data_IF_125555219691
#
_entry.id   IF_125555219691
#
_cell.length_a   1.000
_cell.length_b   1.000
_cell.length_c   1.000
_cell.angle_alpha   90.00
_cell.angle_beta   90.00
_cell.angle_gamma   90.00
#
_symmetry.space_group_name_H-M   'P 1'
#
loop_
_entity.id
_entity.type
_entity.pdbx_description
1 polymer ?
#
# COMPACT_ATOMS: atom_id res chain seq x y z
N UNK A 1 -79.42 -16.93 17.87
CA UNK A 1 -78.47 -17.67 17.06
C UNK A 1 -77.38 -17.02 17.16
N UNK A 2 -76.53 -16.69 17.86
CA UNK A 2 -75.55 -16.14 17.55
C UNK A 2 -74.21 -16.74 17.04
N UNK A 3 -73.53 -16.13 16.05
CA UNK A 3 -72.59 -17.06 15.31
C UNK A 3 -71.58 -15.34 14.97
N UNK A 4 -70.36 -15.21 15.80
CA UNK A 4 -69.56 -14.11 16.13
C UNK A 4 -68.80 -14.05 14.50
N UNK A 5 -68.27 -13.37 13.96
CA UNK A 5 -67.16 -13.29 13.02
C UNK A 5 -65.67 -12.17 13.70
N UNK A 6 -64.58 -12.51 13.39
CA UNK A 6 -63.38 -11.93 13.81
C UNK A 6 -62.18 -12.83 13.40
N UNK A 7 -61.93 -12.54 11.75
CA UNK A 7 -61.01 -12.85 11.36
C UNK A 7 -60.06 -11.85 10.58
N UNK A 8 -59.42 -10.83 10.76
CA UNK A 8 -59.36 -10.21 9.67
C UNK A 8 -57.84 -9.02 10.14
N UNK A 9 -56.61 -9.39 10.51
CA UNK A 9 -55.92 -7.87 11.51
C UNK A 9 -54.53 -8.99 11.12
N UNK A 10 -53.65 -9.87 10.85
CA UNK A 10 -52.68 -10.46 11.23
C UNK A 10 -51.92 -10.23 10.06
N UNK A 11 -51.88 -9.71 8.94
CA UNK A 11 -51.28 -9.88 7.62
C UNK A 11 -50.66 -9.13 7.13
N UNK A 12 -51.63 -7.55 7.95
CA UNK A 12 -51.00 -6.19 7.37
C UNK A 12 -49.51 -5.96 8.14
N UNK A 13 -49.43 -5.89 9.18
CA UNK A 13 -48.14 -5.53 9.99
C UNK A 13 -47.03 -6.41 9.20
N UNK A 14 -47.00 -7.80 8.95
CA UNK A 14 -45.65 -8.49 8.59
C UNK A 14 -45.41 -7.70 6.89
N UNK A 15 -45.87 -7.44 6.21
CA UNK A 15 -45.72 -6.89 5.21
C UNK A 15 -45.49 -5.01 5.22
N UNK A 16 -45.69 -4.37 6.12
CA UNK A 16 -45.30 -3.23 6.48
C UNK A 16 -44.24 -3.39 7.08
N UNK A 17 -43.46 -4.34 8.30
CA UNK A 17 -42.32 -4.33 8.63
C UNK A 17 -41.44 -4.54 7.21
N UNK A 18 -41.19 -5.71 6.61
CA UNK A 18 -40.59 -5.76 5.64
C UNK A 18 -40.48 -4.87 4.65
N UNK A 19 -41.06 -3.72 4.58
CA UNK A 19 -41.23 -2.77 3.87
C UNK A 19 -40.45 -1.57 4.27
N UNK A 20 -40.41 -1.74 5.25
CA UNK A 20 -39.57 -0.98 6.45
C UNK A 20 -37.88 -1.48 6.69
N UNK A 21 -37.58 -2.36 6.64
CA UNK A 21 -36.45 -3.13 6.74
C UNK A 21 -36.05 -3.00 5.46
N UNK A 22 -36.23 -3.52 4.22
CA UNK A 22 -36.12 -2.78 2.89
C UNK A 22 -35.76 -1.45 3.15
N UNK A 23 -36.41 -0.50 3.04
CA UNK A 23 -36.19 1.11 3.21
C UNK A 23 -34.55 1.53 4.04
N UNK A 24 -34.70 0.57 4.92
CA UNK A 24 -33.38 0.91 6.10
C UNK A 24 -32.08 0.55 5.41
N UNK A 25 -32.13 -0.51 4.95
CA UNK A 25 -31.40 -1.11 4.14
C UNK A 25 -30.66 -0.69 2.60
N UNK A 26 -31.73 -0.37 1.95
CA UNK A 26 -31.69 1.22 0.70
C UNK A 26 -31.02 2.41 0.87
N UNK A 27 -31.46 2.50 2.28
CA UNK A 27 -31.14 3.91 2.09
C UNK A 27 -29.66 4.13 3.11
N UNK A 28 -29.17 2.88 4.07
CA UNK A 28 -27.79 3.03 4.28
C UNK A 28 -26.85 2.34 2.86
N UNK A 29 -27.29 1.61 2.42
CA UNK A 29 -26.57 1.34 1.11
C UNK A 29 -26.16 2.82 0.02
N UNK A 30 -27.47 3.43 0.03
CA UNK A 30 -27.50 4.79 -0.90
C UNK A 30 -26.45 5.99 -0.03
N UNK A 31 -26.40 5.86 1.41
CA UNK A 31 -25.57 6.76 2.24
C UNK A 31 -23.84 6.51 2.23
N UNK A 32 -23.72 4.68 2.28
CA UNK A 32 -22.58 4.07 2.24
C UNK A 32 -21.82 4.26 0.68
N UNK A 33 -22.11 4.24 -0.06
CA UNK A 33 -21.76 4.62 -1.64
C UNK A 33 -21.76 6.34 -2.40
N UNK A 34 -22.61 6.92 -1.22
CA UNK A 34 -21.89 8.58 -1.43
C UNK A 34 -20.85 8.56 -0.50
N UNK A 35 -20.34 8.23 0.84
CA UNK A 35 -19.73 7.73 1.44
C UNK A 35 -18.25 7.52 1.08
N UNK A 36 -18.18 6.66 0.63
CA UNK A 36 -17.07 5.57 -0.39
C UNK A 36 -16.30 6.51 -1.05
N UNK A 37 -17.10 7.76 -1.83
CA UNK A 37 -16.65 9.21 -2.38
C UNK A 37 -15.93 9.56 -2.06
N UNK A 38 -16.25 10.22 -0.25
CA UNK A 38 -16.02 11.04 0.38
C UNK A 38 -15.14 10.67 1.30
N UNK A 39 -15.08 9.50 1.69
CA UNK A 39 -14.02 9.45 2.97
C UNK A 39 -14.28 9.99 4.10
N UNK A 40 -13.92 9.44 4.83
CA UNK A 40 -13.67 9.82 6.52
C UNK A 40 -12.20 10.15 6.98
N UNK A 41 -12.22 11.02 8.03
CA UNK A 41 -11.27 10.86 8.94
C UNK A 41 -10.93 10.26 10.12
N UNK A 42 -10.09 9.84 10.77
CA UNK A 42 -9.48 9.40 11.94
C UNK A 42 -10.60 10.43 12.77
N UNK A 43 -11.54 10.13 13.81
CA UNK A 43 -12.33 11.08 14.57
C UNK A 43 -13.31 11.32 14.14
N UNK A 44 -13.87 11.21 13.14
CA UNK A 44 -15.10 11.40 12.32
C UNK A 44 -16.24 10.58 12.78
N UNK A 45 -17.51 11.10 13.35
CA UNK A 45 -18.70 10.07 13.30
C UNK A 45 -19.03 10.13 12.34
N UNK A 46 -19.82 8.41 11.99
CA UNK A 46 -20.49 7.79 11.26
C UNK A 46 -22.00 8.67 11.16
N UNK A 47 -22.17 9.41 10.54
CA UNK A 47 -23.37 10.97 10.59
C UNK A 47 -24.55 9.71 9.51
N UNK A 48 -25.15 8.43 9.95
CA UNK A 48 -26.06 7.97 9.74
C UNK A 48 -27.59 8.18 9.35
N UNK A 49 -28.02 7.98 8.05
CA UNK A 49 -29.49 8.61 7.61
C UNK A 49 -30.52 8.32 9.14
N UNK A 50 -31.14 8.98 9.10
CA UNK A 50 -32.62 9.38 10.17
C UNK A 50 -33.60 8.10 9.94
N UNK A 51 -33.60 7.80 8.73
CA UNK A 51 -34.41 6.80 8.07
C UNK A 51 -33.75 5.30 9.31
N UNK A 52 -32.68 5.41 9.32
CA UNK A 52 -31.58 4.21 10.03
C UNK A 52 -31.91 4.02 11.48
N UNK A 53 -31.25 5.59 11.78
CA UNK A 53 -31.38 5.83 13.32
C UNK A 53 -32.72 6.03 14.21
N UNK A 54 -34.03 5.96 13.68
CA UNK A 54 -34.96 6.71 14.19
C UNK A 54 -35.73 5.17 14.35
N UNK A 55 -35.52 3.85 13.24
CA UNK A 55 -35.51 2.81 13.54
C UNK A 55 -34.48 2.18 14.56
N UNK A 56 -33.90 2.39 14.42
CA UNK A 56 -32.88 1.32 15.26
C UNK A 56 -33.03 1.51 16.35
N UNK A 57 -33.31 -0.23 17.40
CA UNK A 57 -33.17 -0.21 18.69
C UNK A 57 -31.82 0.36 19.22
N UNK A 58 -30.76 -0.86 18.42
CA UNK A 58 -29.29 -0.31 18.18
C UNK A 58 -28.07 -0.32 17.08
N UNK A 59 -27.48 -0.33 17.15
CA UNK A 59 -26.49 0.15 15.96
C UNK A 59 -25.36 -0.55 16.13
N UNK A 60 -24.61 -1.55 15.75
CA UNK A 60 -22.83 -1.77 15.76
C UNK A 60 -22.36 -1.99 14.13
N UNK A 61 -20.63 -1.87 14.68
CA UNK A 61 -20.33 -2.15 13.45
C UNK A 61 -19.27 -3.31 13.68
N UNK A 62 -19.14 -4.42 12.63
CA UNK A 62 -18.66 -5.23 12.71
C UNK A 62 -16.81 -5.34 11.53
N UNK A 63 -15.75 -5.71 12.46
CA UNK A 63 -14.44 -5.69 11.57
C UNK A 63 -14.04 -6.95 11.52
N UNK A 64 -14.78 -8.13 10.97
CA UNK A 64 -13.93 -9.52 11.39
C UNK A 64 -14.84 -10.06 12.29
N UNK A 65 -13.62 -10.32 13.36
CA UNK A 65 -14.36 -10.31 14.82
C UNK A 65 -14.31 -9.46 15.90
N UNK A 66 -14.01 -8.58 15.17
CA UNK A 66 -14.22 -7.45 16.15
C UNK A 66 -15.47 -6.31 16.17
N UNK A 67 -16.05 -6.13 17.25
CA UNK A 67 -17.23 -5.22 16.80
C UNK A 67 -17.53 -4.23 17.90
N UNK A 68 -17.87 -2.97 17.12
CA UNK A 68 -17.92 -1.78 17.84
C UNK A 68 -19.60 -0.97 18.14
N UNK A 69 -19.76 -0.45 18.82
CA UNK A 69 -21.40 0.08 18.90
C UNK A 69 -21.02 1.86 18.72
N UNK A 70 -19.93 2.39 18.91
CA UNK A 70 -18.91 4.04 19.08
C UNK A 70 -19.20 3.83 17.43
N UNK A 71 -19.83 4.60 16.78
CA UNK A 71 -19.98 5.34 15.36
C UNK A 71 -18.89 6.54 15.40
N UNK A 72 -17.83 5.95 15.75
CA UNK A 72 -16.50 7.09 15.74
C UNK A 72 -15.49 6.08 14.87
N UNK A 73 -15.09 7.25 13.33
CA UNK A 73 -13.79 6.47 12.82
C UNK A 73 -12.42 6.22 14.00
N UNK A 74 -12.48 4.93 14.86
CA UNK A 74 -11.74 5.17 15.74
C UNK A 74 -10.24 3.91 15.35
N UNK A 75 -9.23 4.45 15.14
CA UNK A 75 -7.72 3.64 14.80
C UNK A 75 -7.46 2.70 15.23
N UNK A 76 -8.46 2.39 16.10
CA UNK A 76 -8.47 0.80 17.18
C UNK A 76 -9.18 -0.10 16.57
N UNK A 77 -10.04 0.41 15.73
CA UNK A 77 -10.60 -0.59 14.42
C UNK A 77 -10.44 -0.55 12.94
N UNK A 78 -10.35 0.85 12.48
CA UNK A 78 -10.32 1.41 11.56
C UNK A 78 -8.88 1.75 10.85
N UNK A 79 -8.23 1.20 9.52
CA UNK A 79 -6.84 1.29 9.12
C UNK A 79 -7.14 2.42 7.95
N UNK A 80 -5.98 3.43 7.69
CA UNK A 80 -6.38 4.20 6.14
C UNK A 80 -6.26 3.19 5.05
N UNK A 81 -7.03 3.94 4.31
CA UNK A 81 -7.57 3.30 3.05
C UNK A 81 -9.01 2.53 3.09
N UNK A 82 -9.45 1.79 2.17
CA UNK A 82 -11.02 0.86 2.50
C UNK A 82 -11.04 -0.08 3.68
N UNK A 83 -12.45 0.24 4.32
CA UNK A 83 -12.18 -0.95 5.66
C UNK A 83 -13.91 -1.65 5.13
N UNK A 84 -13.51 -2.63 4.92
CA UNK A 84 -15.03 -3.65 4.75
C UNK A 84 -15.12 -4.10 6.13
N UNK A 85 -16.41 -3.52 6.10
CA UNK A 85 -17.28 -3.49 7.45
C UNK A 85 -18.49 -4.32 7.31
N UNK A 86 -19.32 -4.52 8.77
CA UNK A 86 -20.48 -5.15 8.21
C UNK A 86 -21.43 -4.02 9.46
N UNK A 87 -22.49 -3.80 9.08
CA UNK A 87 -23.29 -3.09 9.95
C UNK A 87 -24.34 -4.00 10.23
N UNK A 88 -24.81 -3.87 11.58
CA UNK A 88 -25.48 -4.55 12.32
C UNK A 88 -26.43 -3.85 13.17
N UNK A 89 -27.62 -3.90 12.78
CA UNK A 89 -29.15 -3.00 12.83
C UNK A 89 -30.24 -3.55 13.87
N UNK A 90 -30.16 -3.58 15.01
CA UNK A 90 -31.10 -4.17 15.76
C UNK A 90 -32.06 -3.28 15.63
N UNK A 91 -33.36 -3.97 14.75
CA UNK A 91 -34.88 -2.45 14.84
C UNK A 91 -35.61 -2.27 16.31
N UNK A 92 -36.22 -1.53 16.34
CA UNK A 92 -37.62 -1.35 17.20
C UNK A 92 -38.33 -2.61 17.05
N UNK A 93 -38.86 -3.43 16.09
CA UNK A 93 -39.28 -4.52 16.07
C UNK A 93 -38.85 -5.68 16.78
N UNK A 94 -37.00 -5.74 17.07
CA UNK A 94 -36.58 -6.61 17.71
C UNK A 94 -35.52 -7.43 16.37
N UNK A 95 -35.89 -7.10 15.34
CA UNK A 95 -35.43 -8.24 14.23
C UNK A 95 -34.03 -7.29 13.79
N UNK A 96 -33.03 -7.99 13.40
CA UNK A 96 -31.59 -7.71 13.04
C UNK A 96 -31.39 -7.58 11.69
N UNK A 97 -30.84 -6.65 10.87
CA UNK A 97 -30.59 -6.56 9.81
C UNK A 97 -29.03 -6.16 9.42
N UNK A 98 -28.47 -7.18 8.38
CA UNK A 98 -26.84 -6.78 8.19
C UNK A 98 -26.44 -6.24 6.66
N UNK A 99 -25.94 -4.99 6.97
CA UNK A 99 -25.61 -4.69 5.64
C UNK A 99 -23.89 -4.81 5.80
N UNK A 100 -23.27 -5.02 4.73
CA UNK A 100 -21.84 -5.09 4.18
C UNK A 100 -22.10 -3.88 3.72
N UNK A 101 -20.67 -3.32 4.21
CA UNK A 101 -20.09 -2.05 3.53
C UNK A 101 -18.57 -1.84 3.48
N UNK A 102 -18.45 -0.47 2.90
CA UNK A 102 -16.86 0.20 2.45
C UNK A 102 -17.01 1.09 3.20
N UNK A 103 -16.35 1.75 4.28
CA UNK A 103 -15.63 2.89 4.93
C UNK A 103 -14.73 3.61 4.41
N UNK A 104 -13.90 4.40 3.76
CA UNK A 104 -12.80 4.72 3.31
C UNK A 104 -12.26 5.85 4.03
N UNK A 105 -10.92 5.60 4.92
CA UNK A 105 -10.33 6.78 5.77
C UNK A 105 -9.38 6.91 5.21
N UNK A 106 -9.39 8.59 5.08
CA UNK A 106 -8.02 9.31 4.39
C UNK A 106 -7.35 9.92 5.59
N UNK A 107 -6.43 10.77 5.29
CA UNK A 107 -5.30 11.17 5.98
C UNK A 107 -6.06 12.66 5.81
N UNK A 108 -5.63 12.99 7.70
CA UNK A 108 -6.53 14.21 7.81
C UNK A 108 -5.60 15.37 7.03
N UNK A 109 -4.71 15.54 6.75
CA UNK A 109 -3.59 16.07 6.51
C UNK A 109 -3.56 15.81 5.01
N UNK A 110 -3.55 17.37 4.20
CA UNK A 110 -3.43 17.15 2.73
C UNK A 110 -1.88 17.16 2.48
N UNK A 111 -1.22 16.16 1.85
CA UNK A 111 0.17 15.94 1.17
C UNK A 111 0.48 17.34 0.95
N UNK A 112 1.91 17.53 1.14
CA UNK A 112 2.32 18.70 0.58
C UNK A 112 3.04 18.23 -1.19
N UNK A 113 3.23 18.91 -1.74
CA UNK A 113 3.94 18.96 -2.90
C UNK A 113 5.84 19.16 -3.02
N UNK A 114 6.50 18.26 -2.53
CA UNK A 114 7.98 18.75 -2.17
C UNK A 114 8.74 19.32 -3.63
N UNK A 115 8.98 20.43 -3.37
CA UNK A 115 9.98 20.96 -4.95
C UNK A 115 10.81 20.05 -4.39
N UNK A 116 11.83 20.49 -5.12
CA UNK A 116 13.34 19.58 -5.16
C UNK A 116 14.27 20.38 -6.94
N UNK A 117 15.30 20.11 -6.90
CA UNK A 117 16.48 20.52 -8.44
C UNK A 117 17.54 19.38 -8.21
N UNK A 118 17.53 18.90 -10.09
CA UNK A 118 18.35 18.59 -10.13
C UNK A 118 19.47 19.19 -9.77
N UNK A 119 20.89 18.79 -9.24
CA UNK A 119 22.01 18.93 -9.05
C UNK A 119 23.22 18.01 -9.96
N UNK A 120 22.69 16.67 -10.32
CA UNK A 120 24.01 15.79 -10.64
C UNK A 120 23.16 15.22 -11.78
N UNK A 121 23.59 14.14 -12.84
CA UNK A 121 22.97 13.00 -13.66
C UNK A 121 24.04 11.95 -13.79
N UNK A 122 23.76 10.77 -13.38
CA UNK A 122 24.79 9.83 -13.21
C UNK A 122 24.57 8.90 -14.84
N UNK A 123 25.43 8.01 -15.63
CA UNK A 123 24.75 7.11 -16.61
C UNK A 123 24.29 6.00 -15.70
N UNK A 124 22.71 5.43 -16.16
CA UNK A 124 22.31 3.96 -15.60
C UNK A 124 22.48 3.29 -17.26
N UNK A 125 22.58 1.74 -17.32
CA UNK A 125 22.84 1.11 -18.00
C UNK A 125 21.37 0.58 -18.70
N UNK A 126 20.49 1.44 -20.13
CA UNK A 126 19.44 1.49 -20.27
C UNK A 126 18.97 -0.37 -20.90
N UNK A 127 19.88 -1.44 -20.62
CA UNK A 127 19.18 -2.61 -20.67
C UNK A 127 18.82 -3.32 -19.02
N UNK A 128 18.85 -2.66 -17.92
CA UNK A 128 18.87 -2.84 -16.62
C UNK A 128 17.15 -2.51 -16.32
N UNK A 129 16.79 -3.63 -16.19
CA UNK A 129 14.81 -2.88 -15.95
C UNK A 129 14.85 -2.98 -13.68
N UNK A 130 15.28 -2.21 -13.67
CA UNK A 130 15.43 -1.83 -12.31
C UNK A 130 14.49 -1.98 -11.80
N UNK A 131 14.38 -3.02 -10.61
CA UNK A 131 13.23 -3.04 -9.07
C UNK A 131 13.33 -2.62 -8.11
N UNK A 132 14.99 -3.10 -7.79
CA UNK A 132 15.28 -2.33 -6.34
C UNK A 132 16.35 -1.48 -6.60
N UNK A 133 16.39 -0.56 -5.74
CA UNK A 133 17.94 0.26 -6.16
C UNK A 133 18.61 0.94 -4.78
N UNK A 134 19.52 0.82 -4.29
CA UNK A 134 20.29 1.41 -3.00
C UNK A 134 21.47 1.59 -2.70
N UNK A 135 21.88 2.16 -2.16
CA UNK A 135 23.79 3.53 -2.49
C UNK A 135 23.66 3.11 -0.94
N UNK A 136 25.07 2.37 -0.76
CA UNK A 136 25.98 2.72 0.62
C UNK A 136 27.58 3.13 0.09
N UNK A 137 28.03 3.96 0.46
CA UNK A 137 29.13 4.67 -0.03
C UNK A 137 28.82 5.75 -1.18
N UNK A 138 29.55 5.28 -2.37
CA UNK A 138 29.35 5.73 -3.87
C UNK A 138 29.38 4.04 -4.10
N UNK A 139 29.10 3.06 -3.52
CA UNK A 139 28.41 1.90 -4.60
C UNK A 139 26.82 1.66 -4.49
N UNK A 140 26.20 1.41 -5.83
CA UNK A 140 24.97 1.04 -6.15
C UNK A 140 24.88 -0.25 -6.20
N UNK A 141 24.00 -0.66 -5.73
CA UNK A 141 23.23 -1.89 -5.11
C UNK A 141 21.85 -1.92 -5.69
N UNK A 142 22.03 -3.00 -7.42
CA UNK A 142 20.75 -2.46 -8.11
C UNK A 142 19.97 -4.35 -8.37
N UNK A 143 18.99 -4.47 -8.23
CA UNK A 143 17.96 -5.32 -8.67
C UNK A 143 17.12 -5.17 -10.07
N UNK A 144 17.38 -6.23 -11.00
CA UNK A 144 17.30 -6.11 -12.37
C UNK A 144 16.04 -7.69 -12.23
N UNK A 145 14.84 -7.12 -12.83
CA UNK A 145 13.65 -8.22 -12.98
C UNK A 145 13.81 -8.22 -14.28
N UNK A 146 14.19 -9.40 -14.74
CA UNK A 146 13.23 -9.81 -16.74
C UNK A 146 12.95 -11.25 -16.57
N UNK A 147 12.20 -11.98 -17.41
CA UNK A 147 12.21 -12.89 -17.36
C UNK A 147 13.46 -13.31 -18.09
N UNK A 148 14.40 -14.57 -17.40
CA UNK A 148 15.93 -15.43 -17.52
C UNK A 148 16.90 -14.18 -17.97
N UNK A 149 16.91 -13.16 -17.28
CA UNK A 149 17.65 -11.93 -17.15
C UNK A 149 17.68 -11.74 -15.82
N UNK A 150 17.00 -11.94 -14.90
CA UNK A 150 16.73 -11.46 -13.67
C UNK A 150 18.15 -11.46 -13.06
N UNK A 151 18.95 -10.41 -12.07
CA UNK A 151 19.98 -10.52 -11.24
C UNK A 151 20.46 -9.39 -9.88
N UNK A 152 21.03 -9.45 -9.23
CA UNK A 152 21.60 -8.54 -8.06
C UNK A 152 22.95 -8.16 -8.83
N UNK A 153 23.35 -7.02 -8.95
CA UNK A 153 24.39 -5.98 -9.31
C UNK A 153 24.82 -5.11 -8.03
N UNK A 154 25.91 -4.63 -8.74
CA UNK A 154 26.76 -3.90 -8.31
C UNK A 154 27.74 -3.00 -8.40
N UNK A 155 27.29 -1.28 -8.76
CA UNK A 155 28.59 -1.06 -9.69
C UNK A 155 29.20 0.45 -8.95
N UNK A 156 29.51 1.05 -9.34
CA UNK A 156 30.12 2.62 -8.73
C UNK A 156 29.20 3.55 -9.23
N UNK A 157 28.74 4.39 -8.41
CA UNK A 157 28.05 5.45 -8.98
C UNK A 157 28.77 6.34 -10.13
N UNK A 158 28.10 6.65 -11.11
CA UNK A 158 28.88 7.32 -12.29
C UNK A 158 29.24 6.35 -13.40
N UNK A 159 29.31 5.19 -13.26
CA UNK A 159 30.04 3.92 -13.87
C UNK A 159 28.21 2.87 -14.33
N UNK A 160 28.53 2.06 -15.43
CA UNK A 160 27.78 1.21 -15.61
C UNK A 160 28.31 -0.40 -15.73
N UNK A 161 29.94 -0.35 -15.22
CA UNK A 161 30.12 -1.36 -14.99
C UNK A 161 29.83 -2.15 -14.16
N UNK A 162 29.55 -3.37 -13.72
CA UNK A 162 29.12 -4.20 -12.78
C UNK A 162 30.80 -5.08 -11.77
N UNK A 163 30.64 -4.31 -10.84
CA UNK A 163 31.81 -4.76 -9.76
C UNK A 163 32.12 -6.44 -9.30
N UNK A 164 30.63 -6.56 -9.03
CA UNK A 164 30.09 -8.14 -9.10
C UNK A 164 28.28 -8.10 -9.32
N UNK A 165 27.92 -9.29 -10.02
CA UNK A 165 26.63 -9.76 -10.31
C UNK A 165 26.01 -11.39 -9.99
N UNK A 166 25.18 -11.36 -9.81
CA UNK A 166 24.66 -12.80 -9.49
C UNK A 166 23.27 -12.82 -10.06
N UNK A 167 23.08 -13.84 -10.94
CA UNK A 167 22.10 -13.82 -11.96
C UNK A 167 21.03 -15.08 -11.11
N UNK A 168 19.60 -14.78 -10.97
CA UNK A 168 18.81 -15.71 -10.88
C UNK A 168 18.36 -17.16 -11.48
N UNK A 169 17.60 -17.64 -11.23
CA UNK A 169 17.04 -19.05 -11.68
C UNK A 169 16.02 -18.14 -12.74
N UNK A 170 16.13 -19.24 -13.60
CA UNK A 170 15.50 -18.73 -14.99
C UNK A 170 14.26 -18.55 -14.86
N UNK A 171 13.34 -19.14 -14.06
CA UNK A 171 11.97 -18.81 -13.86
C UNK A 171 11.33 -17.39 -13.11
N UNK A 172 12.78 -17.01 -12.47
CA UNK A 172 12.29 -16.12 -11.18
C UNK A 172 12.46 -14.59 -11.54
N UNK A 173 11.71 -13.68 -11.63
CA UNK A 173 11.59 -12.05 -12.21
C UNK A 173 11.76 -11.72 -11.07
N UNK A 174 12.90 -10.79 -10.06
CA UNK A 174 13.74 -10.35 -9.53
C UNK A 174 13.25 -9.00 -9.32
N UNK A 175 12.68 -8.16 -7.80
CA UNK A 175 12.25 -7.23 -7.90
C UNK A 175 13.14 -6.84 -6.78
N UNK A 176 12.39 -5.95 -5.67
CA UNK A 176 13.30 -5.03 -4.96
C UNK A 176 14.27 -5.91 -3.79
N UNK A 177 15.10 -4.58 -3.75
CA UNK A 177 15.66 -5.42 -2.46
C UNK A 177 16.52 -4.28 -1.67
N UNK A 178 17.10 -4.88 -0.72
CA UNK A 178 17.55 -3.90 0.58
C UNK A 178 18.91 -4.29 1.17
N UNK A 179 19.48 -4.10 1.44
CA UNK A 179 20.72 -3.72 2.39
C UNK A 179 20.32 -4.05 3.86
N UNK A 180 20.76 -5.05 5.07
CA UNK A 180 20.58 -5.14 6.17
C UNK A 180 22.18 -5.94 6.71
N UNK A 181 23.32 -4.83 7.65
CA UNK A 181 24.26 -5.43 7.65
C UNK A 181 25.13 -5.44 6.76
N UNK A 182 25.83 -7.38 6.52
CA UNK A 182 26.74 -7.53 5.41
C UNK A 182 26.03 -8.37 4.81
N UNK A 183 24.23 -8.06 4.06
CA UNK A 183 23.71 -8.77 3.36
C UNK A 183 22.73 -7.90 3.01
N UNK A 184 22.96 -8.32 1.32
CA UNK A 184 21.59 -7.74 0.72
C UNK A 184 20.22 -9.01 0.69
N UNK A 185 18.79 -8.52 0.96
CA UNK A 185 17.78 -9.25 0.46
C UNK A 185 16.99 -8.77 -0.71
N UNK A 186 16.68 -9.87 -1.34
CA UNK A 186 16.28 -9.34 -2.84
C UNK A 186 14.35 -9.88 -2.75
N UNK A 187 13.70 -9.49 -3.40
CA UNK A 187 12.44 -10.17 -3.28
C UNK A 187 12.37 -10.74 -4.95
N UNK A 188 11.56 -11.11 -5.03
CA UNK A 188 10.65 -12.15 -6.34
C UNK A 188 9.01 -11.69 -6.53
N UNK A 189 8.83 -11.44 -7.73
CA UNK A 189 7.69 -11.31 -7.79
C UNK A 189 6.31 -12.11 -7.56
N UNK A 190 6.33 -13.35 -7.89
CA UNK A 190 5.75 -14.07 -8.01
C UNK A 190 5.71 -15.74 -7.50
N UNK A 191 7.00 -15.81 -7.43
CA UNK A 191 7.58 -17.39 -6.99
C UNK A 191 7.47 -17.34 -5.12
N UNK A 192 6.91 -15.72 -4.70
CA UNK A 192 6.91 -15.99 -3.04
C UNK A 192 8.28 -16.36 -1.89
N UNK A 193 9.15 -16.42 -2.60
CA UNK A 193 10.57 -16.33 -1.79
C UNK A 193 11.18 -15.54 -2.31
N UNK A 194 12.05 -14.67 -1.85
CA UNK A 194 13.60 -13.99 -1.56
C UNK A 194 14.68 -14.74 -1.95
N UNK A 195 15.57 -13.95 -1.76
CA UNK A 195 17.26 -14.18 -2.14
C UNK A 195 18.02 -13.37 -0.59
N UNK A 196 19.22 -14.07 -0.06
CA UNK A 196 19.69 -13.42 0.74
C UNK A 196 21.37 -13.41 0.27
N UNK A 197 21.73 -12.50 -0.19
CA UNK A 197 23.54 -12.50 -0.39
C UNK A 197 24.25 -11.77 0.24
N UNK A 198 25.55 -12.39 0.27
CA UNK A 198 26.30 -11.72 0.71
C UNK A 198 27.01 -10.14 -0.43
N UNK A 199 26.90 -9.09 0.48
CA UNK A 199 26.72 -7.96 0.33
C UNK A 199 28.46 -7.62 -0.37
N UNK A 200 29.60 -8.04 0.41
CA UNK A 200 30.60 -8.16 -0.56
C UNK A 200 31.14 -8.44 -2.25
N UNK A 201 30.50 -10.12 -2.07
CA UNK A 201 30.54 -10.61 -3.36
C UNK A 201 29.37 -11.13 -3.93
N UNK A 202 28.17 -10.68 -3.45
CA UNK A 202 26.82 -10.93 -4.32
C UNK A 202 26.52 -12.30 -4.57
N UNK A 203 27.18 -13.26 -3.74
CA UNK A 203 27.02 -14.92 -3.69
C UNK A 203 25.70 -15.14 -2.92
N UNK A 204 25.26 -15.74 -3.41
CA UNK A 204 24.34 -16.53 -2.81
C UNK A 204 24.66 -17.29 -1.69
N UNK A 205 23.80 -16.73 -0.24
CA UNK A 205 23.95 -17.46 1.19
C UNK A 205 22.67 -17.93 1.14
N UNK A 206 21.52 -17.85 1.24
CA UNK A 206 20.25 -18.87 1.11
C UNK A 206 18.95 -18.37 0.29
N UNK A 207 17.60 -18.71 0.56
CA UNK A 207 16.49 -18.55 0.28
C UNK A 207 15.79 -18.09 1.29
N UNK A 208 14.54 -16.97 1.42
CA UNK A 208 13.51 -17.35 2.26
C UNK A 208 12.09 -17.35 2.09
N UNK A 209 11.18 -17.55 2.73
CA UNK A 209 9.96 -17.72 1.93
C UNK A 209 9.25 -16.40 2.39
N UNK A 210 8.11 -16.15 1.30
CA UNK A 210 7.00 -14.74 1.87
C UNK A 210 6.09 -15.14 2.97
N UNK A 211 5.87 -14.26 4.30
CA UNK A 211 4.37 -14.62 4.87
C UNK A 211 3.75 -14.74 3.97
N UNK A 212 2.52 -15.81 4.07
CA UNK A 212 1.45 -16.37 3.73
C UNK A 212 0.45 -14.68 2.90
N UNK A 213 0.72 -13.72 3.60
CA UNK A 213 -0.45 -12.26 3.40
C UNK A 213 0.09 -11.65 2.45
N UNK A 214 1.69 -11.90 2.13
CA UNK A 214 2.10 -11.21 1.11
C UNK A 214 2.16 -11.97 0.10
N UNK A 215 1.48 -11.03 -0.63
CA UNK A 215 0.90 -11.65 -2.22
C UNK A 215 2.25 -11.68 -3.46
N UNK A 216 2.63 -10.52 -3.55
CA UNK A 216 3.67 -10.38 -4.57
C UNK A 216 4.65 -9.97 -3.70
N UNK A 217 6.26 -9.56 -4.42
CA UNK A 217 7.20 -8.98 -3.84
C UNK A 217 7.30 -8.11 -4.80
N UNK A 218 7.38 -6.45 -4.52
CA UNK A 218 7.62 -5.38 -5.43
C UNK A 218 8.86 -5.04 -5.11
N UNK A 219 8.48 -3.90 -3.85
CA UNK A 219 9.62 -2.73 -3.07
C UNK A 219 10.09 -3.52 -2.33
N UNK A 220 11.08 -3.29 -1.88
CA UNK A 220 11.70 -3.79 -0.54
C UNK A 220 12.76 -2.72 0.37
N UNK A 221 12.71 -2.36 1.41
CA UNK A 221 13.33 -1.19 1.96
C UNK A 221 13.60 -1.91 3.33
N UNK A 222 14.63 -1.37 4.28
CA UNK A 222 15.06 -1.20 5.87
C UNK A 222 14.88 -0.19 6.70
N UNK A 223 14.68 -0.49 7.74
CA UNK A 223 14.02 0.97 9.00
C UNK A 223 15.20 0.63 9.95
N UNK A 224 16.06 -0.42 9.45
CA UNK A 224 17.25 -0.64 11.08
C UNK A 224 16.41 -1.34 11.71
N UNK A 225 15.62 -1.94 11.60
CA UNK A 225 14.76 -2.75 12.52
C UNK A 225 13.77 -3.86 11.84
N UNK A 226 13.45 -3.75 10.71
CA UNK A 226 12.05 -4.36 10.22
C UNK A 226 12.26 -4.34 8.53
N UNK A 227 12.82 -5.11 7.99
CA UNK A 227 12.16 -5.22 6.42
C UNK A 227 10.91 -4.78 6.18
N UNK A 228 10.39 -3.75 5.02
CA UNK A 228 9.72 -3.18 4.55
C UNK A 228 8.93 -3.38 3.33
N UNK A 229 8.36 -4.28 2.84
CA UNK A 229 7.87 -4.55 1.41
C UNK A 229 7.02 -4.12 0.94
N UNK A 230 6.66 -3.93 -0.37
CA UNK A 230 5.49 -3.27 -1.04
C UNK A 230 4.67 -4.75 -2.05
N UNK A 231 4.07 -4.96 -2.13
CA UNK A 231 3.22 -6.21 -3.27
C UNK A 231 2.35 -5.21 -4.57
N UNK A 232 2.65 -4.32 -4.55
CA UNK A 232 1.42 -3.10 -5.73
C UNK A 232 -0.28 -3.50 -5.09
N UNK A 233 -0.53 -3.46 -3.90
CA UNK A 233 -1.12 -2.89 -3.63
C UNK A 233 -1.00 -1.54 -2.53
N UNK A 234 -2.24 -1.28 -1.67
CA UNK A 234 -2.23 -0.55 -1.02
C UNK A 234 -1.36 -0.64 0.36
N UNK A 235 -0.82 -1.83 0.43
CA UNK A 235 -0.29 -2.01 1.98
C UNK A 235 1.04 -2.13 1.76
N UNK A 236 1.90 -1.41 3.35
CA UNK A 236 3.43 -2.22 3.39
C UNK A 236 3.38 -2.71 4.33
N UNK A 237 4.71 -3.83 4.53
CA UNK A 237 4.55 -5.34 4.79
C UNK A 237 5.61 -5.20 5.76
N UNK A 238 5.75 -4.70 7.08
CA UNK A 238 6.86 -4.72 8.37
C UNK A 238 6.86 -6.21 8.58
N UNK A 239 8.41 -6.83 7.98
CA UNK A 239 8.87 -8.19 8.30
C UNK A 239 10.24 -8.02 9.42
N UNK A 240 9.86 -9.44 9.82
CA UNK A 240 11.27 -9.68 10.86
C UNK A 240 12.17 -10.20 9.98
N UNK A 241 13.52 -8.80 10.19
CA UNK A 241 14.72 -8.83 9.34
C UNK A 241 15.57 -9.97 9.53
N UNK A 242 15.32 -10.70 10.47
CA UNK A 242 16.26 -12.42 10.83
C UNK A 242 15.20 -13.16 10.11
N UNK A 243 13.74 -13.02 10.01
CA UNK A 243 12.59 -14.14 9.71
C UNK A 243 11.73 -13.56 9.10
N UNK A 244 12.20 -13.35 7.51
CA UNK A 244 11.00 -12.47 6.88
C UNK A 244 9.94 -13.69 6.23
N UNK A 245 9.87 -14.58 6.84
CA UNK A 245 8.32 -15.62 6.46
C UNK A 245 8.06 -14.79 7.35
N UNK A 246 7.94 -14.28 9.09
CA UNK A 246 7.21 -13.68 9.97
C UNK A 246 6.91 -12.29 9.61
N UNK A 247 5.77 -12.17 9.25
CA UNK A 247 5.13 -10.25 9.40
C UNK A 247 4.72 -10.09 10.80
N UNK A 248 5.66 -8.70 11.26
CA UNK A 248 5.09 -7.80 12.23
C UNK A 248 4.15 -7.29 12.33
N UNK A 249 3.85 -6.28 10.88
CA UNK A 249 2.68 -5.36 11.03
C UNK A 249 2.16 -5.12 9.33
N UNK A 250 1.13 -4.60 9.36
CA UNK A 250 1.03 -3.91 7.77
C UNK A 250 0.89 -2.52 8.26
N UNK A 251 0.69 -1.61 7.48
CA UNK A 251 0.24 -0.37 7.43
C UNK A 251 -0.77 -0.30 6.39
N UNK A 252 -1.81 0.85 5.74
CA UNK A 252 -2.39 0.74 4.62
C UNK A 252 -2.01 2.73 4.14
N UNK A 253 -1.69 2.83 2.85
CA UNK A 253 -1.40 4.22 2.66
C UNK A 253 -2.59 4.84 1.89
N UNK A 254 -2.60 6.57 2.33
CA UNK A 254 -3.70 7.05 1.90
C UNK A 254 -2.75 8.53 2.17
N UNK A 255 -3.45 9.30 0.97
CA UNK A 255 -2.95 10.58 1.77
C UNK A 255 -4.52 10.94 1.84
N UNK A 256 -4.92 12.76 2.15
CA UNK A 256 -6.05 13.43 1.90
C UNK A 256 -7.22 12.94 1.30
N UNK A 257 -7.34 13.01 0.10
CA UNK A 257 -8.78 12.33 -1.04
C UNK A 257 -8.38 11.30 -1.93
N UNK A 258 -7.54 10.22 -1.75
CA UNK A 258 -6.77 8.86 -2.52
C UNK A 258 -6.09 8.26 -1.36
N UNK A 259 -6.64 6.53 -1.86
CA UNK A 259 -6.01 5.28 -1.30
C UNK A 259 -4.54 5.33 -2.12
N UNK A 260 -3.54 5.12 -1.71
CA UNK A 260 -2.13 5.10 -3.10
C UNK A 260 -2.19 3.16 -3.14
N UNK A 261 -2.30 2.31 -4.17
CA UNK A 261 -2.25 1.60 -4.74
C UNK A 261 -1.23 1.07 -5.24
N UNK A 262 -0.88 0.62 -6.21
CA UNK A 262 1.00 0.35 -7.23
C UNK A 262 1.68 1.12 -6.55
N UNK A 263 2.13 0.34 -4.82
CA UNK A 263 3.62 1.04 -4.25
C UNK A 263 4.44 -0.33 -4.69
N UNK A 264 5.34 0.66 -5.55
CA UNK A 264 6.37 -0.45 -6.44
C UNK A 264 7.74 0.12 -5.32
N UNK A 265 8.78 0.44 -5.51
CA UNK A 265 10.08 0.44 -5.39
C UNK A 265 9.98 1.60 -4.09
N UNK A 266 10.64 1.16 -2.88
CA UNK A 266 10.86 1.59 -2.05
C UNK A 266 12.10 1.63 -0.84
N UNK A 267 12.03 2.65 -0.45
CA UNK A 267 13.18 3.31 0.33
C UNK A 267 12.89 4.13 1.51
N UNK A 268 13.94 3.71 2.55
CA UNK A 268 13.35 4.31 4.05
C UNK A 268 15.01 5.17 4.34
N UNK A 269 14.05 6.51 4.81
CA UNK A 269 15.12 7.60 4.63
C UNK A 269 14.65 8.70 6.06
N UNK A 270 15.77 9.21 6.51
CA UNK A 270 15.13 10.46 8.16
C UNK A 270 14.07 10.25 8.37
N UNK A 271 13.56 8.65 8.62
CA UNK A 271 12.03 8.34 9.58
C UNK A 271 11.39 8.27 8.64
N UNK A 272 10.94 8.24 7.00
CA UNK A 272 9.85 8.05 5.91
C UNK A 272 10.10 6.82 5.21
N UNK A 273 9.06 6.00 4.98
CA UNK A 273 9.25 5.49 3.37
C UNK A 273 8.83 6.11 2.62
N UNK A 274 9.54 6.21 1.49
CA UNK A 274 9.73 6.49 -0.09
C UNK A 274 9.03 5.38 -0.83
N UNK A 275 8.10 5.88 -1.61
CA UNK A 275 7.65 5.04 -2.56
C UNK A 275 7.20 4.96 -3.94
N UNK A 276 7.92 5.05 -4.76
CA UNK A 276 7.83 5.15 -6.32
C UNK A 276 5.59 4.35 -6.93
N UNK A 277 5.10 4.91 -7.35
CA UNK A 277 3.61 4.48 -7.51
C UNK A 277 3.94 4.10 -9.37
N UNK A 278 3.64 2.55 -9.30
CA UNK A 278 3.81 1.96 -10.70
C UNK A 278 2.91 2.57 -12.22
N UNK A 279 3.60 2.90 -13.16
CA UNK A 279 2.80 3.91 -13.97
C UNK A 279 2.32 5.32 -13.57
N UNK A 280 3.01 5.69 -12.65
CA UNK A 280 2.87 7.14 -12.33
C UNK A 280 4.30 8.05 -11.97
N UNK A 281 4.45 9.02 -12.60
CA UNK A 281 6.00 9.57 -12.56
C UNK A 281 5.99 10.33 -11.19
N UNK A 282 5.64 9.83 -9.74
CA UNK A 282 5.36 10.10 -8.65
C UNK A 282 6.32 9.39 -7.87
N UNK A 283 6.66 10.26 -6.34
CA UNK A 283 7.29 9.78 -5.15
C UNK A 283 6.54 9.90 -3.99
N UNK A 284 5.64 8.65 -3.25
CA UNK A 284 5.47 9.28 -2.05
C UNK A 284 6.35 9.43 -1.01
N UNK A 285 6.15 10.45 -0.13
CA UNK A 285 6.52 10.23 1.47
C UNK A 285 5.67 10.14 2.49
N UNK A 286 5.76 9.02 2.77
CA UNK A 286 5.04 7.85 4.24
C UNK A 286 5.44 7.98 5.45
N UNK A 287 4.58 8.17 6.09
CA UNK A 287 4.98 8.25 7.28
C UNK A 287 4.65 6.61 7.76
N UNK A 288 5.96 5.86 8.47
CA UNK A 288 6.24 4.45 8.65
C UNK A 288 5.18 3.84 9.98
N UNK A 289 4.31 5.09 10.53
CA UNK A 289 3.46 4.53 11.75
C UNK A 289 2.29 4.21 11.44
N UNK A 290 1.41 5.15 10.53
CA UNK A 290 0.55 5.29 10.23
C UNK A 290 0.14 5.49 8.77
N UNK A 291 0.78 5.07 7.79
CA UNK A 291 1.01 5.37 6.33
C UNK A 291 0.05 6.14 5.63
N UNK A 292 0.21 7.68 6.61
CA UNK A 292 -0.27 8.81 5.71
C UNK A 292 1.22 8.81 4.71
N UNK A 293 0.53 9.58 3.86
CA UNK A 293 1.32 10.33 2.64
C UNK A 293 1.48 11.57 3.55
N UNK A 294 2.51 12.20 3.37
CA UNK A 294 3.12 13.58 4.31
C UNK A 294 3.14 14.44 3.38
N UNK A 295 3.91 13.79 2.06
CA UNK A 295 4.07 14.41 1.00
C UNK A 295 4.49 13.84 -0.64
N UNK A 296 4.40 14.45 -1.33
CA UNK A 296 4.73 14.32 -2.98
C UNK A 296 5.70 14.79 -3.90
N UNK A 297 6.72 14.09 -4.32
CA UNK A 297 7.51 14.12 -5.60
C UNK A 297 6.82 14.26 -7.00
N UNK A 298 7.07 15.29 -7.58
CA UNK A 298 6.79 14.93 -8.96
C UNK A 298 7.74 15.07 -10.20
N UNK A 299 7.80 14.27 -10.54
CA UNK A 299 9.12 13.90 -11.60
C UNK A 299 8.49 13.90 -13.29
N UNK A 300 7.22 14.29 -13.72
CA UNK A 300 6.62 13.96 -14.64
C UNK A 300 7.53 14.49 -15.80
N UNK A 301 7.83 16.03 -15.67
CA UNK A 301 9.18 16.46 -16.42
C UNK A 301 10.19 15.12 -16.98
N UNK A 302 11.12 14.77 -16.10
CA UNK A 302 12.32 13.85 -15.52
C UNK A 302 11.42 12.34 -16.59
N UNK A 303 10.01 12.23 -16.15
CA UNK A 303 10.09 10.52 -16.78
C UNK A 303 9.62 11.07 -18.60
N UNK A 304 8.77 12.28 -18.68
CA UNK A 304 8.86 12.06 -20.22
C UNK A 304 9.88 12.26 -21.06
N UNK A 305 11.13 12.73 -20.73
CA UNK A 305 12.70 12.50 -21.14
C UNK A 305 12.76 10.87 -21.17
N UNK A 306 12.68 10.45 -20.38
CA UNK A 306 13.04 8.79 -20.56
C UNK A 306 12.11 7.46 -21.15
N UNK A 307 10.59 7.76 -20.67
CA UNK A 307 9.84 6.80 -21.10
C UNK A 307 9.33 6.66 -22.31
N UNK A 308 10.65 5.67 -23.15
CA UNK A 308 10.26 5.09 -24.51
C UNK A 308 9.67 4.15 -24.84
N UNK A 309 9.55 3.33 -24.28
CA UNK A 309 8.46 2.18 -23.96
C UNK A 309 7.42 2.16 -23.15
N UNK A 310 6.39 1.43 -23.18
CA UNK A 310 5.57 0.81 -21.99
C UNK A 310 5.36 0.54 -20.34
N UNK A 311 6.56 0.27 -20.71
CA UNK A 311 6.96 0.18 -19.16
C UNK A 311 8.11 0.53 -18.58
N UNK A 312 9.02 1.91 -19.46
CA UNK A 312 10.26 2.54 -18.89
C UNK A 312 9.79 3.64 -18.24
N UNK A 313 9.15 3.49 -16.86
CA UNK A 313 8.60 4.56 -15.88
C UNK A 313 9.51 4.23 -14.61
N UNK A 314 9.39 5.43 -14.43
CA UNK A 314 9.84 5.71 -12.68
C UNK A 314 9.68 4.65 -12.11
N UNK A 315 10.97 4.47 -11.59
CA UNK A 315 11.56 3.04 -10.28
C UNK A 315 12.97 3.28 -10.35
N UNK A 316 12.88 3.21 -8.82
CA UNK A 316 13.94 3.15 -8.22
C UNK A 316 14.31 4.27 -7.33
N UNK A 317 14.93 4.70 -5.95
CA UNK A 317 15.11 5.48 -4.89
C UNK A 317 16.22 5.17 -4.16
N UNK A 318 16.95 5.99 -3.88
CA UNK A 318 17.66 5.76 -2.63
C UNK A 318 18.01 7.34 -2.32
N UNK A 319 19.29 6.87 -1.16
CA UNK A 319 19.65 8.55 -0.89
C UNK A 319 21.10 8.77 -0.80
N UNK A 320 21.91 9.25 -1.24
CA UNK A 320 23.29 10.20 -1.14
C UNK A 320 23.30 11.02 -0.16
N UNK A 321 23.56 11.08 0.68
CA UNK A 321 23.22 12.03 1.94
C UNK A 321 21.87 12.72 1.97
N UNK A 322 21.90 13.62 2.14
CA UNK A 322 20.29 14.36 1.85
C UNK A 322 19.81 14.38 0.67
N UNK A 323 20.28 14.41 -0.10
CA UNK A 323 19.88 13.94 -1.87
C UNK A 323 18.97 12.99 -2.29
N UNK A 324 17.98 13.02 -2.97
CA UNK A 324 17.43 11.66 -3.20
C UNK A 324 17.95 11.45 -5.08
N UNK A 325 18.21 10.05 -5.09
CA UNK A 325 18.85 9.48 -6.39
C UNK A 325 17.64 8.84 -6.88
N UNK A 326 16.94 9.09 -8.14
CA UNK A 326 16.03 8.67 -8.66
C UNK A 326 16.26 8.03 -9.93
N UNK A 327 16.13 6.96 -10.77
CA UNK A 327 16.08 6.58 -12.12
C UNK A 327 14.55 5.72 -12.43
N UNK A 328 14.91 5.00 -13.71
CA UNK A 328 13.92 3.90 -13.74
C UNK A 328 14.33 3.06 -15.10
N UNK A 329 13.08 1.86 -14.80
CA UNK A 329 13.22 1.07 -15.90
C UNK A 329 13.54 1.18 -17.20
N UNK A 330 15.25 0.75 -17.68
CA UNK A 330 15.68 0.75 -19.04
C UNK A 330 16.04 2.61 -18.94
N UNK A 331 16.10 3.49 -18.09
CA UNK A 331 16.55 4.50 -18.28
C UNK A 331 17.55 4.81 -18.39
N UNK A 332 18.26 5.66 -19.64
CA UNK A 332 19.61 5.75 -19.76
C UNK A 332 20.59 6.75 -18.06
N UNK A 333 19.91 7.17 -17.42
CA UNK A 333 20.33 8.08 -16.29
C UNK A 333 19.82 7.86 -14.87
N UNK A 334 20.77 8.52 -13.94
CA UNK A 334 20.34 8.31 -12.40
C UNK A 334 20.25 9.72 -12.22
N UNK A 335 19.40 10.57 -11.61
CA UNK A 335 19.02 11.56 -11.37
C UNK A 335 19.65 12.23 -9.78
N UNK A 336 20.22 12.62 -9.19
CA UNK A 336 20.50 13.13 -8.20
C UNK A 336 19.50 14.75 -7.36
N UNK A 337 18.99 14.79 -6.96
CA UNK A 337 17.66 15.62 -6.83
C UNK A 337 18.06 16.42 -5.21
N UNK A 338 18.26 17.59 -5.18
CA UNK A 338 18.13 18.57 -3.85
C UNK A 338 16.83 18.48 -3.55
N UNK A 339 16.27 18.04 -2.67
CA UNK A 339 15.49 18.65 -2.00
C UNK A 339 15.15 19.72 -0.98
N UNK A 340 13.77 20.34 -0.94
CA UNK A 340 14.13 21.88 -0.65
C UNK A 340 13.27 22.41 0.57
#
# INVERSE_FOLDING_TARGET
MKKNIIVGLAVVLMLASCNKDEKILNTLNEYNNTMVEKGYHFGDQLELPKEVTENAESISISFGDKETSNLTVDPKFFTLGDNAVTFNIKTKGGKTLNQDATINVFAKNPEKNIAYQIIAEYPHDPKNFVQGFQIEGNTIYESDGQNGSSQILKYTLGTTTPLASTKQAQEDFSEGSTIVGDKVYQLTWHSKKGYIYDKSTLKLLSEFAYPNVLGEGWGLTYDGKNLIASDGSKLLYFLDANNPSKLIKYVAVAGSSQIYDQLNELEYHNGFIYANVWQKPVVLKINPATGEVVGTFDFTDIAKQNTKGSDDVLNGITFKGDNMLVTGKNWPKIYEVQIK
#
